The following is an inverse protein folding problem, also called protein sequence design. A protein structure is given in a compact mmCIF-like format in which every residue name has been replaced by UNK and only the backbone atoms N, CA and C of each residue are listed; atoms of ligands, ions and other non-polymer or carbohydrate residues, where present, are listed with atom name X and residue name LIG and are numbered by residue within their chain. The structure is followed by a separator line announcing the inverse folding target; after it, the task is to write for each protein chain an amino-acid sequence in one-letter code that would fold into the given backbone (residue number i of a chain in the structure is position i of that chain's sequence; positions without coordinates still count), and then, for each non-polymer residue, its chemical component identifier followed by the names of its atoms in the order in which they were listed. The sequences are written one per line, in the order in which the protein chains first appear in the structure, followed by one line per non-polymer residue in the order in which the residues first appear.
data_IF_001035816340
#
_entry.id   IF_001035816340
#
_cell.length_a   1.000
_cell.length_b   1.000
_cell.length_c   1.000
_cell.angle_alpha   90.00
_cell.angle_beta   90.00
_cell.angle_gamma   90.00
#
_symmetry.space_group_name_H-M   'P 1'
#
loop_
_entity.id
_entity.type
_entity.pdbx_description
1 polymer ?
#
# COMPACT_ATOMS: atom_id res chain seq x y z
N UNK A 1 -12.33 -60.39 52.27
CA UNK A 1 -13.06 -59.96 51.53
C UNK A 1 -12.61 -59.24 51.14
N UNK A 2 -11.72 -58.86 50.33
CA UNK A 2 -10.64 -57.73 49.65
C UNK A 2 -11.66 -57.29 47.83
N UNK A 3 -12.12 -56.38 47.74
CA UNK A 3 -12.63 -56.52 46.55
C UNK A 3 -11.73 -55.18 45.96
N UNK A 4 -11.04 -55.46 44.70
CA UNK A 4 -9.77 -54.81 43.76
C UNK A 4 -11.08 -54.02 42.88
N UNK A 5 -10.90 -52.75 42.51
CA UNK A 5 -11.77 -52.37 41.48
C UNK A 5 -10.56 -52.11 40.51
N UNK A 6 -10.69 -52.13 39.27
CA UNK A 6 -9.83 -52.40 38.26
C UNK A 6 -9.97 -51.29 37.86
N UNK A 7 -9.55 -50.02 37.68
CA UNK A 7 -9.61 -48.70 37.29
C UNK A 7 -9.14 -48.67 35.29
N UNK A 8 -10.28 -49.38 34.17
CA UNK A 8 -9.94 -48.97 33.05
C UNK A 8 -9.47 -48.09 32.15
N UNK A 9 -8.14 -47.16 32.47
CA UNK A 9 -7.83 -46.11 31.41
C UNK A 9 -8.27 -46.38 30.31
N UNK A 10 -9.16 -45.54 29.04
CA UNK A 10 -9.51 -45.13 28.09
C UNK A 10 -8.17 -44.65 27.47
N UNK A 11 -7.44 -45.45 26.44
CA UNK A 11 -6.25 -44.48 26.11
C UNK A 11 -6.81 -44.35 24.58
N UNK A 12 -7.48 -42.82 24.54
CA UNK A 12 -7.99 -42.75 22.83
C UNK A 12 -7.13 -42.46 22.90
N UNK A 13 -6.55 -42.59 20.99
CA UNK A 13 -5.44 -41.89 20.32
C UNK A 13 -5.87 -41.18 20.27
N UNK A 14 -4.80 -39.94 20.16
CA UNK A 14 -5.54 -37.90 20.39
C UNK A 14 -5.18 -38.44 18.34
N UNK A 15 -6.14 -37.58 17.61
CA UNK A 15 -5.46 -37.86 16.36
C UNK A 15 -4.18 -37.08 16.14
N UNK A 16 -3.10 -38.01 15.53
CA UNK A 16 -2.13 -37.12 14.87
C UNK A 16 -2.48 -36.04 13.76
N UNK A 17 -2.58 -34.89 14.56
CA UNK A 17 -2.33 -33.85 13.42
C UNK A 17 -1.10 -34.37 12.45
N UNK A 18 -1.40 -34.30 11.68
CA UNK A 18 -0.60 -34.73 10.22
C UNK A 18 0.07 -33.52 10.34
N UNK A 19 1.66 -33.07 10.66
CA UNK A 19 2.45 -31.95 10.62
C UNK A 19 2.70 -31.87 9.09
N UNK A 20 2.10 -31.39 7.99
CA UNK A 20 2.98 -30.68 7.13
C UNK A 20 4.20 -30.41 7.32
N UNK A 21 5.45 -31.47 7.09
CA UNK A 21 6.58 -30.99 7.33
C UNK A 21 6.99 -29.81 7.09
N UNK A 22 8.11 -29.31 8.00
CA UNK A 22 9.34 -27.89 8.71
C UNK A 22 8.30 -26.99 7.11
N UNK A 23 7.86 -25.97 7.35
CA UNK A 23 7.72 -25.03 6.41
C UNK A 23 8.87 -24.29 5.33
N UNK A 24 8.94 -24.41 4.30
CA UNK A 24 9.70 -24.75 3.48
C UNK A 24 9.72 -23.56 2.96
N UNK A 25 10.70 -22.89 2.77
CA UNK A 25 11.11 -21.73 2.02
C UNK A 25 9.98 -21.70 0.59
N UNK A 26 8.66 -21.48 0.60
CA UNK A 26 8.10 -21.40 -0.54
C UNK A 26 8.39 -20.71 -2.00
N UNK A 27 9.70 -20.19 -1.72
CA UNK A 27 10.42 -19.97 -2.85
C UNK A 27 10.59 -21.04 -4.26
N UNK A 28 10.00 -22.39 -3.80
CA UNK A 28 10.45 -23.77 -5.09
C UNK A 28 8.89 -23.50 -5.32
N UNK A 29 9.05 -24.17 -6.62
CA UNK A 29 7.92 -25.12 -7.56
C UNK A 29 6.91 -23.93 -7.94
N UNK A 30 5.77 -23.71 -7.49
CA UNK A 30 4.52 -23.05 -8.45
C UNK A 30 4.75 -21.35 -7.91
N UNK A 31 5.02 -21.46 -6.87
CA UNK A 31 5.32 -19.88 -6.39
C UNK A 31 6.80 -19.13 -6.59
N UNK A 32 7.29 -19.17 -7.33
CA UNK A 32 8.46 -18.78 -7.74
C UNK A 32 8.51 -17.45 -8.52
N UNK A 33 7.80 -17.74 -9.51
CA UNK A 33 7.23 -16.33 -10.04
C UNK A 33 6.72 -15.75 -9.01
N UNK A 34 6.07 -15.62 -8.03
CA UNK A 34 5.27 -14.60 -7.09
C UNK A 34 6.74 -14.17 -6.24
N UNK A 35 7.79 -15.00 -5.86
CA UNK A 35 8.83 -14.51 -4.96
C UNK A 35 9.78 -13.75 -6.29
N UNK A 36 9.73 -13.67 -7.37
CA UNK A 36 10.21 -12.96 -8.29
C UNK A 36 9.53 -11.40 -8.47
N UNK A 37 8.41 -11.66 -8.67
CA UNK A 37 7.73 -10.30 -8.07
C UNK A 37 8.38 -9.34 -7.57
N UNK A 38 8.13 -10.48 -5.99
CA UNK A 38 8.49 -9.83 -4.71
C UNK A 38 9.85 -9.27 -4.57
N UNK A 39 11.05 -10.07 -5.30
CA UNK A 39 12.13 -9.42 -5.46
C UNK A 39 12.28 -7.88 -6.24
N UNK A 40 11.34 -7.86 -7.05
CA UNK A 40 11.28 -6.80 -8.17
C UNK A 40 10.82 -5.71 -7.24
N UNK A 41 9.71 -5.53 -6.70
CA UNK A 41 8.90 -4.85 -5.60
C UNK A 41 9.76 -4.50 -4.60
N UNK A 42 10.34 -5.33 -3.97
CA UNK A 42 11.69 -4.87 -2.92
C UNK A 42 13.18 -3.99 -3.60
N UNK A 43 13.19 -4.36 -4.90
CA UNK A 43 14.55 -3.57 -5.33
C UNK A 43 13.60 -2.14 -6.00
N UNK A 44 12.51 -2.25 -6.50
CA UNK A 44 11.74 -1.16 -7.20
C UNK A 44 11.22 0.01 -5.99
N UNK A 45 11.43 -0.64 -4.61
CA UNK A 45 11.08 0.20 -3.51
C UNK A 45 12.78 0.47 -2.65
N UNK A 46 13.99 -0.69 -3.26
CA UNK A 46 15.03 -0.10 -2.44
C UNK A 46 15.18 -0.64 -0.89
N UNK A 47 14.27 -1.52 -0.96
CA UNK A 47 14.39 -2.12 0.75
C UNK A 47 15.24 -3.32 0.21
N UNK A 48 16.10 -3.37 1.64
CA UNK A 48 16.72 -4.66 1.60
C UNK A 48 16.20 -6.10 1.90
N UNK A 49 16.99 -7.27 1.18
CA UNK A 49 16.08 -8.35 1.76
C UNK A 49 15.82 -8.89 3.02
N UNK A 50 15.10 -9.50 4.14
CA UNK A 50 14.74 -9.98 4.99
C UNK A 50 15.87 -11.11 5.40
N UNK A 51 16.61 -11.53 4.55
CA UNK A 51 17.70 -12.05 4.36
C UNK A 51 18.55 -11.83 4.94
N UNK A 52 19.26 -10.46 3.81
CA UNK A 52 19.73 -9.54 4.30
C UNK A 52 20.12 -8.80 5.62
N UNK A 53 19.08 -8.67 6.56
CA UNK A 53 18.22 -7.79 7.82
C UNK A 53 18.72 -8.71 8.60
N UNK A 54 18.57 -9.83 8.48
CA UNK A 54 18.92 -11.25 9.13
C UNK A 54 20.42 -11.50 9.70
N UNK A 55 21.13 -11.21 8.36
CA UNK A 55 22.55 -11.07 8.22
C UNK A 55 23.24 -10.13 8.89
N UNK A 56 22.51 -8.90 9.27
CA UNK A 56 23.23 -7.88 9.90
C UNK A 56 22.51 -7.64 11.24
N UNK A 57 21.45 -8.89 11.89
CA UNK A 57 21.27 -9.36 13.51
C UNK A 57 20.19 -8.33 13.42
N UNK A 58 19.59 -7.80 12.39
CA UNK A 58 18.24 -6.84 12.80
C UNK A 58 17.06 -7.56 12.60
N UNK A 59 16.32 -7.10 13.94
CA UNK A 59 15.00 -7.79 14.06
C UNK A 59 13.80 -6.82 12.92
N UNK A 60 13.16 -7.60 11.92
CA UNK A 60 12.33 -6.86 11.09
C UNK A 60 10.31 -7.27 11.50
N UNK A 61 9.99 -6.82 11.27
CA UNK A 61 7.63 -6.94 10.85
C UNK A 61 8.20 -6.47 9.41
N UNK A 62 7.82 -7.13 8.39
CA UNK A 62 7.11 -6.05 7.18
C UNK A 62 6.30 -6.97 6.42
N UNK A 63 5.21 -5.49 5.85
CA UNK A 63 4.15 -5.66 4.58
C UNK A 63 4.38 -5.49 3.91
N UNK A 64 4.42 -5.92 2.70
CA UNK A 64 4.39 -5.60 1.57
C UNK A 64 2.92 -5.74 0.78
N UNK A 65 2.52 -4.70 0.32
CA UNK A 65 0.99 -4.65 0.08
C UNK A 65 1.30 -4.47 -2.00
N UNK A 66 0.46 -5.15 -2.76
CA UNK A 66 0.79 -5.13 -4.30
C UNK A 66 -1.09 -5.04 -4.63
N UNK A 67 -1.47 -4.44 -5.86
CA UNK A 67 -2.45 -4.04 -6.40
C UNK A 67 -2.49 -5.14 -7.01
N UNK A 68 -4.11 -4.76 -7.93
CA UNK A 68 -4.24 -5.90 -9.19
C UNK A 68 -2.93 -5.63 -10.32
N UNK A 69 -2.37 -7.00 -10.56
CA UNK A 69 -1.60 -7.15 -11.82
C UNK A 69 -0.30 -7.31 -10.98
N UNK A 70 0.18 -7.36 -9.54
CA UNK A 70 1.37 -7.21 -8.92
C UNK A 70 1.93 -5.68 -9.00
N UNK A 71 1.19 -4.88 -9.17
CA UNK A 71 1.67 -3.54 -9.00
C UNK A 71 1.87 -3.00 -6.97
N UNK A 72 3.48 -2.58 -7.00
CA UNK A 72 3.16 -2.57 -5.86
C UNK A 72 2.82 -1.20 -5.03
N UNK A 73 2.17 -1.07 -4.04
CA UNK A 73 1.20 0.27 -3.52
C UNK A 73 2.18 1.08 -2.23
N UNK A 74 2.41 0.05 -1.63
CA UNK A 74 3.47 0.55 -0.51
C UNK A 74 3.95 -0.98 0.41
N UNK A 75 5.12 -0.64 1.17
CA UNK A 75 5.71 -1.51 2.32
C UNK A 75 5.80 -0.76 3.57
N UNK A 76 5.65 -1.93 4.45
CA UNK A 76 5.68 -0.97 6.19
C UNK A 76 6.09 -1.87 6.65
N UNK A 77 7.74 -1.56 7.11
CA UNK A 77 8.75 -2.11 8.13
C UNK A 77 8.77 -1.23 9.13
N UNK A 78 8.68 -2.29 10.03
CA UNK A 78 9.41 -2.05 11.21
C UNK A 78 10.22 -2.78 11.56
N UNK A 79 11.01 -2.56 12.39
CA UNK A 79 12.95 -2.95 12.60
C UNK A 79 13.25 -2.55 13.79
N UNK A 80 14.07 -3.08 14.04
CA UNK A 80 14.79 -2.68 15.86
C UNK A 80 16.44 -3.24 15.08
N UNK A 81 17.39 -2.85 14.78
CA UNK A 81 18.72 -3.42 14.81
C UNK A 81 19.42 -3.48 16.23
N UNK A 82 20.37 -4.08 16.23
CA UNK A 82 21.75 -4.69 17.80
C UNK A 82 21.21 -2.99 18.23
N UNK A 83 21.21 -3.08 19.65
CA UNK A 83 21.55 -1.70 20.35
C UNK A 83 20.72 -0.74 20.03
N UNK A 84 19.55 -0.62 19.30
CA UNK A 84 19.07 0.37 18.59
C UNK A 84 17.38 0.66 19.35
N UNK A 85 16.38 1.75 19.38
CA UNK A 85 15.46 1.07 19.49
C UNK A 85 14.63 0.81 18.21
N UNK A 86 13.14 0.24 18.53
CA UNK A 86 12.78 -0.14 17.26
C UNK A 86 11.83 1.26 16.60
N UNK A 87 11.63 1.32 15.30
CA UNK A 87 11.47 1.38 14.16
C UNK A 87 10.59 1.68 13.42
N UNK A 88 9.42 2.58 12.85
CA UNK A 88 8.66 2.23 11.56
C UNK A 88 9.08 2.84 10.37
N UNK A 89 9.42 2.36 8.84
CA UNK A 89 9.10 3.13 8.30
C UNK A 89 8.43 2.63 6.86
N UNK A 90 7.51 3.81 6.37
CA UNK A 90 6.91 3.22 4.98
C UNK A 90 7.05 3.90 3.60
N UNK A 91 7.31 2.73 2.49
CA UNK A 91 8.10 2.77 1.41
C UNK A 91 7.34 2.95 0.17
N UNK A 92 7.62 3.55 -0.69
CA UNK A 92 6.88 3.39 -1.84
C UNK A 92 7.75 3.71 -3.28
N UNK A 93 7.41 3.36 -4.23
CA UNK A 93 7.82 3.05 -5.30
C UNK A 93 9.28 4.48 -5.55
N UNK A 94 10.42 4.11 -5.59
CA UNK A 94 11.32 5.34 -5.66
C UNK A 94 10.29 6.45 -6.71
N UNK A 95 10.07 5.56 -8.27
CA UNK A 95 10.00 6.49 -8.92
C UNK A 95 9.00 7.56 -8.98
N UNK A 96 8.09 7.23 -7.68
CA UNK A 96 7.07 8.07 -7.54
C UNK A 96 7.41 9.06 -6.01
N UNK A 97 8.23 8.27 -5.28
CA UNK A 97 8.53 9.60 -4.32
C UNK A 97 8.72 10.92 -4.62
N UNK A 98 8.58 11.76 -3.82
CA UNK A 98 8.59 13.07 -3.93
C UNK A 98 9.92 13.43 -3.24
N UNK A 99 10.98 13.54 -3.70
CA UNK A 99 12.62 13.97 -3.37
C UNK A 99 12.79 13.72 -2.75
N UNK A 100 14.50 13.66 -1.85
CA UNK A 100 15.80 12.44 -1.81
C UNK A 100 15.36 11.75 -0.44
N UNK A 101 14.40 12.50 0.62
CA UNK A 101 14.33 11.68 1.88
C UNK A 101 12.70 11.01 1.91
N UNK A 102 12.40 10.75 0.67
CA UNK A 102 11.41 9.26 0.53
C UNK A 102 11.27 8.32 1.20
N UNK A 103 11.24 8.64 2.82
CA UNK A 103 11.22 7.60 3.44
C UNK A 103 10.17 8.48 4.38
N UNK A 104 8.93 7.77 5.35
CA UNK A 104 8.31 8.11 6.05
C UNK A 104 8.29 7.56 7.27
N UNK A 105 9.16 7.86 8.50
CA UNK A 105 9.44 6.83 9.41
C UNK A 105 9.50 7.85 10.83
N UNK A 106 8.96 6.63 11.68
CA UNK A 106 9.10 7.25 13.45
C UNK A 106 9.42 6.06 14.23
N UNK A 107 9.47 6.34 15.52
CA UNK A 107 10.02 5.59 16.31
C UNK A 107 8.68 4.54 17.36
N UNK A 108 8.73 3.65 17.65
CA UNK A 108 8.22 2.38 17.62
C UNK A 108 7.82 2.62 19.35
N UNK A 109 6.97 2.83 20.29
CA UNK A 109 7.05 1.97 21.88
C UNK A 109 7.24 0.39 21.44
N UNK A 110 8.06 0.08 23.15
CA UNK A 110 8.29 -1.04 23.15
C UNK A 110 7.08 -1.67 23.28
N UNK A 111 5.91 -1.30 24.01
CA UNK A 111 4.98 -2.22 24.28
C UNK A 111 3.83 -2.54 22.61
N UNK A 112 4.35 -1.59 22.08
CA UNK A 112 3.57 -1.51 20.53
C UNK A 112 4.49 -2.88 19.93
N UNK A 113 5.56 -2.36 19.56
CA UNK A 113 6.67 -3.53 19.06
C UNK A 113 6.35 -5.01 19.70
N UNK A 114 6.14 -4.90 21.27
CA UNK A 114 5.95 -6.79 21.84
C UNK A 114 4.42 -6.82 20.87
N UNK A 115 3.49 -6.14 21.38
CA UNK A 115 2.35 -6.19 20.73
C UNK A 115 1.74 -6.91 19.35
N UNK A 116 2.80 -6.20 18.58
CA UNK A 116 3.09 -6.80 16.63
C UNK A 116 3.81 -8.20 16.69
N UNK A 117 4.44 -8.16 17.97
CA UNK A 117 5.40 -9.41 17.56
C UNK A 117 4.33 -10.52 18.60
N UNK A 118 3.35 -10.56 19.38
CA UNK A 118 2.49 -11.49 19.72
C UNK A 118 1.68 -11.51 18.39
N UNK A 119 0.72 -10.73 17.98
CA UNK A 119 0.37 -11.01 17.41
C UNK A 119 0.35 -11.33 15.52
N UNK A 120 1.58 -11.48 15.17
CA UNK A 120 2.05 -12.10 14.10
C UNK A 120 3.02 -13.55 14.76
N UNK A 121 2.50 -14.67 15.96
CA UNK A 121 2.75 -15.55 16.39
C UNK A 121 2.49 -16.57 14.82
N UNK A 122 1.53 -16.52 14.33
CA UNK A 122 0.71 -17.33 13.86
C UNK A 122 0.30 -17.07 12.11
N UNK A 123 1.05 -15.68 11.71
CA UNK A 123 0.59 -15.15 10.16
C UNK A 123 0.87 -16.18 9.37
N UNK A 124 2.43 -16.73 9.17
CA UNK A 124 2.40 -18.32 8.40
C UNK A 124 1.55 -19.20 8.47
N UNK A 125 0.84 -19.85 9.13
CA UNK A 125 0.29 -20.68 9.16
C UNK A 125 -1.07 -21.00 8.36
N UNK A 126 -1.66 -21.78 7.78
CA UNK A 126 -2.45 -22.03 6.81
C UNK A 126 -3.96 -22.47 8.26
N UNK A 127 -4.89 -21.75 7.37
CA UNK A 127 -6.33 -21.54 8.30
C UNK A 127 -6.92 -23.72 7.83
N UNK A 128 -7.18 -23.62 8.92
CA UNK A 128 -8.68 -24.96 8.77
C UNK A 128 -9.15 -24.85 7.90
N UNK A 129 -8.99 -25.93 6.83
CA UNK A 129 -10.34 -25.48 5.66
C UNK A 129 -11.78 -25.44 6.28
N UNK A 130 -12.80 -24.43 6.28
CA UNK A 130 -13.74 -25.17 6.90
C UNK A 130 -14.97 -26.03 6.29
N UNK A 131 -15.13 -26.83 7.44
CA UNK A 131 -16.20 -27.90 6.65
C UNK A 131 -17.28 -27.79 6.03
N UNK A 132 -18.10 -26.21 5.84
CA UNK A 132 -18.78 -25.96 5.61
C UNK A 132 -18.66 -25.33 4.46
N UNK A 133 -17.71 -25.26 3.85
CA UNK A 133 -16.96 -24.78 2.51
C UNK A 133 -16.56 -26.14 1.42
N UNK A 134 -16.60 -27.21 2.15
CA UNK A 134 -16.81 -28.39 1.41
C UNK A 134 -18.02 -28.93 1.02
N UNK A 135 -17.48 -28.23 -0.21
CA UNK A 135 -18.62 -28.36 -2.08
C UNK A 135 -19.41 -27.04 -2.31
N UNK A 136 -18.40 -25.95 -2.30
CA UNK A 136 -19.38 -24.25 -1.79
C UNK A 136 -18.62 -24.59 -3.57
N UNK A 137 -19.22 -23.22 -3.86
CA UNK A 137 -18.64 -22.50 -5.47
C UNK A 137 -17.45 -22.28 -5.34
N UNK A 138 -16.50 -22.68 -6.06
CA UNK A 138 -14.84 -22.04 -6.42
C UNK A 138 -14.75 -20.87 -6.46
N UNK A 139 -14.43 -20.12 -5.22
CA UNK A 139 -13.82 -18.72 -5.48
C UNK A 139 -12.57 -18.50 -6.36
N UNK A 140 -12.69 -17.79 -7.79
CA UNK A 140 -11.84 -17.75 -8.33
C UNK A 140 -11.14 -15.74 -8.33
N UNK A 141 -10.27 -15.40 -7.32
CA UNK A 141 -10.15 -13.74 -7.41
C UNK A 141 -9.36 -13.67 -8.66
N UNK A 142 -10.20 -13.06 -9.52
CA UNK A 142 -9.66 -12.45 -10.53
C UNK A 142 -8.35 -11.24 -10.44
N UNK A 143 -8.70 -10.94 -9.80
CA UNK A 143 -7.81 -8.86 -9.26
C UNK A 143 -6.54 -8.95 -8.37
N UNK A 144 -6.45 -10.00 -7.87
CA UNK A 144 -5.96 -10.32 -6.87
C UNK A 144 -4.94 -9.46 -5.85
N UNK A 145 -5.17 -8.63 -5.09
CA UNK A 145 -4.22 -7.71 -4.46
C UNK A 145 -3.09 -8.97 -3.71
N UNK A 146 -1.89 -8.58 -3.72
CA UNK A 146 -1.14 -9.69 -3.23
C UNK A 146 -0.32 -9.03 -1.62
N UNK A 147 -0.11 -10.11 -0.72
CA UNK A 147 0.25 -9.30 0.57
C UNK A 147 1.40 -10.09 0.97
N UNK A 148 2.23 -9.57 0.84
CA UNK A 148 3.77 -10.24 1.64
C UNK A 148 4.23 -10.48 2.85
N UNK A 149 3.96 -11.03 3.92
CA UNK A 149 4.65 -10.82 5.23
C UNK A 149 6.18 -11.44 5.56
N UNK A 150 6.94 -10.63 5.74
CA UNK A 150 8.38 -11.02 6.22
C UNK A 150 8.57 -10.56 7.94
N UNK A 151 9.09 -12.26 8.84
CA UNK A 151 9.53 -11.96 9.94
C UNK A 151 10.74 -12.81 10.26
N UNK A 152 11.46 -11.32 10.98
CA UNK A 152 12.68 -12.24 11.18
C UNK A 152 12.64 -12.96 12.52
N UNK A 153 11.80 -12.33 13.24
CA UNK A 153 11.07 -13.17 14.50
C UNK A 153 11.12 -14.74 14.74
N UNK A 154 11.72 -15.28 15.85
CA UNK A 154 11.80 -16.52 15.74
C UNK A 154 10.04 -17.49 16.09
N UNK A 155 9.81 -18.38 15.11
CA UNK A 155 8.36 -19.30 15.56
C UNK A 155 8.26 -19.23 16.79
N UNK A 156 7.42 -19.40 17.54
CA UNK A 156 6.91 -19.73 18.56
C UNK A 156 7.05 -21.05 19.47
N UNK A 157 6.65 -22.16 17.99
CA UNK A 157 6.76 -23.01 17.67
C UNK A 157 7.78 -24.38 17.17
N UNK A 158 8.66 -23.01 16.88
CA UNK A 158 10.54 -23.49 16.08
C UNK A 158 11.60 -22.60 16.12
N UNK A 159 11.86 -22.25 17.13
CA UNK A 159 12.56 -21.37 17.76
C UNK A 159 13.75 -21.14 16.80
N UNK A 160 14.46 -22.01 16.47
CA UNK A 160 15.31 -22.12 14.89
C UNK A 160 15.10 -21.62 14.15
N UNK A 161 13.41 -21.54 13.91
CA UNK A 161 13.78 -20.63 12.20
C UNK A 161 13.82 -18.49 12.70
N UNK A 162 14.82 -17.86 12.22
CA UNK A 162 14.91 -17.23 11.99
C UNK A 162 14.56 -15.70 10.86
N UNK A 163 13.72 -16.62 9.98
CA UNK A 163 12.77 -16.27 9.17
C UNK A 163 11.74 -16.58 8.53
N UNK A 164 10.57 -16.00 8.78
CA UNK A 164 9.46 -16.43 8.52
C UNK A 164 8.99 -15.86 7.35
N UNK A 165 8.05 -16.28 6.05
CA UNK A 165 7.47 -15.56 5.09
C UNK A 165 6.33 -16.42 4.94
N UNK A 166 5.30 -15.32 4.94
CA UNK A 166 3.93 -15.80 3.92
C UNK A 166 3.64 -15.09 2.56
N UNK A 167 3.28 -15.50 1.64
CA UNK A 167 2.37 -14.63 0.96
C UNK A 167 0.81 -14.99 0.99
N UNK A 168 0.33 -14.13 1.05
CA UNK A 168 -1.37 -14.14 0.89
C UNK A 168 -1.92 -13.79 -0.09
N UNK A 169 -3.01 -13.80 -0.44
CA UNK A 169 -3.95 -13.41 -1.23
C UNK A 169 -5.07 -12.78 -0.79
N UNK A 170 -6.24 -12.07 -2.04
CA UNK A 170 -7.17 -11.19 -0.94
C UNK A 170 -8.58 -12.46 -1.48
N UNK A 171 -7.87 -13.60 -1.09
CA UNK A 171 -9.23 -14.39 -0.88
C UNK A 171 -8.65 -16.21 -0.66
N UNK A 172 -9.58 -16.48 0.23
CA UNK A 172 -10.63 -16.31 2.05
C UNK A 172 -9.15 -15.39 2.47
N UNK A 173 -9.89 -15.13 3.62
CA UNK A 173 -9.25 -14.32 4.67
C UNK A 173 -7.99 -15.28 5.05
N UNK A 174 -6.75 -14.78 5.29
CA UNK A 174 -5.43 -15.55 5.56
C UNK A 174 -5.11 -14.89 6.75
N UNK A 175 -4.27 -15.75 7.53
CA UNK A 175 -3.19 -15.12 8.92
C UNK A 175 -2.50 -14.22 8.68
N UNK A 176 -1.75 -14.06 7.53
CA UNK A 176 -0.95 -13.26 6.95
C UNK A 176 -1.64 -11.83 6.87
N UNK A 177 -2.87 -11.25 5.85
CA UNK A 177 -3.41 -10.45 5.65
C UNK A 177 -3.51 -9.78 6.73
N UNK A 178 -4.22 -10.43 7.83
CA UNK A 178 -4.89 -10.12 8.97
C UNK A 178 -3.77 -9.26 10.01
N UNK A 179 -2.45 -10.34 9.78
CA UNK A 179 -1.51 -9.44 10.79
C UNK A 179 -0.64 -8.10 9.84
N UNK A 180 -0.71 -8.03 8.84
CA UNK A 180 -0.07 -7.44 7.32
C UNK A 180 -0.99 -5.53 7.76
N UNK A 181 -2.18 -5.98 7.95
CA UNK A 181 -3.24 -5.10 8.19
C UNK A 181 -2.57 -4.52 9.75
N UNK A 182 -2.97 -5.26 10.47
CA UNK A 182 -2.53 -4.77 11.78
C UNK A 182 -0.74 -3.54 11.80
N UNK A 183 -0.04 -4.35 11.09
CA UNK A 183 1.17 -3.77 10.63
C UNK A 183 0.98 -2.43 10.33
N UNK A 184 0.04 -2.49 9.15
CA UNK A 184 -0.44 -1.25 8.84
C UNK A 184 -1.35 -0.28 9.27
N UNK A 185 -2.18 -0.30 9.99
CA UNK A 185 -3.25 0.53 11.28
C UNK A 185 -2.42 0.87 12.32
N UNK A 186 -0.95 -0.09 12.39
CA UNK A 186 -0.01 0.33 13.87
C UNK A 186 0.97 1.56 12.63
N UNK A 187 1.37 1.55 11.93
CA UNK A 187 2.06 2.63 11.56
C UNK A 187 0.84 3.47 11.15
N UNK A 188 -0.06 3.69 10.60
CA UNK A 188 -0.70 4.72 10.06
C UNK A 188 -1.28 5.60 11.90
N UNK A 189 -1.08 4.94 13.13
CA UNK A 189 -1.18 5.45 14.26
C UNK A 189 0.16 6.23 14.51
N UNK A 190 1.18 5.61 14.37
CA UNK A 190 2.65 5.96 14.62
C UNK A 190 3.49 7.00 14.15
N UNK A 191 2.55 7.35 12.77
CA UNK A 191 3.20 8.18 12.06
C UNK A 191 2.61 9.43 11.66
N UNK A 192 2.67 10.57 12.59
CA UNK A 192 1.92 11.67 13.06
C UNK A 192 1.82 12.80 11.19
N UNK A 193 2.92 12.44 10.45
CA UNK A 193 2.69 12.90 8.94
C UNK A 193 1.53 12.49 8.11
N UNK A 194 1.22 11.16 8.44
CA UNK A 194 0.19 10.74 8.22
C UNK A 194 -1.52 11.26 8.34
N UNK A 195 -1.57 11.26 9.83
CA UNK A 195 -2.81 11.56 10.58
C UNK A 195 -3.71 12.88 10.00
N UNK A 196 -3.62 13.65 8.69
CA UNK A 196 -3.99 14.54 8.23
C UNK A 196 -4.98 13.86 7.56
N UNK A 197 -4.95 12.09 7.29
CA UNK A 197 -5.33 11.88 5.88
C UNK A 197 -6.81 11.17 6.06
N UNK A 198 -8.06 11.72 5.46
CA UNK A 198 -8.89 10.93 5.61
C UNK A 198 -9.58 9.55 5.46
N UNK A 199 -9.47 8.40 6.33
CA UNK A 199 -10.02 7.34 5.58
C UNK A 199 -11.15 6.80 4.82
N UNK A 200 -11.02 6.34 3.68
CA UNK A 200 -12.07 6.12 2.80
C UNK A 200 -12.93 5.03 3.06
N UNK A 201 -13.16 3.98 4.07
CA UNK A 201 -13.83 2.80 3.99
C UNK A 201 -12.85 2.04 5.16
N UNK A 202 -13.55 1.44 5.67
CA UNK A 202 -12.14 0.18 6.35
C UNK A 202 -11.20 -0.75 5.61
N UNK A 203 -10.62 -1.28 6.18
CA UNK A 203 -9.39 -1.60 5.34
C UNK A 203 -8.32 -0.88 4.77
N UNK A 204 -8.35 0.60 4.71
CA UNK A 204 -7.52 1.47 3.89
C UNK A 204 -6.20 1.82 4.39
N UNK A 205 -5.59 1.63 5.28
CA UNK A 205 -4.46 1.61 5.71
C UNK A 205 -3.32 1.72 4.72
N UNK A 206 -3.05 0.59 4.08
CA UNK A 206 -2.13 0.34 2.95
C UNK A 206 -2.12 1.81 1.49
N UNK A 207 -3.90 1.92 1.82
CA UNK A 207 -3.62 3.04 0.46
C UNK A 207 -3.36 4.36 1.54
N UNK A 208 -4.04 4.76 3.46
CA UNK A 208 -3.64 6.04 3.49
C UNK A 208 -1.76 6.43 3.69
N UNK A 209 -0.98 5.13 3.56
CA UNK A 209 0.26 5.04 3.99
C UNK A 209 0.80 5.64 2.74
N UNK A 210 -0.06 5.08 1.58
CA UNK A 210 1.26 5.41 -0.22
C UNK A 210 0.34 6.21 -0.24
N UNK A 211 -1.01 7.08 0.41
CA UNK A 211 -0.88 8.67 -0.23
C UNK A 211 -0.11 9.22 0.44
N UNK A 212 0.35 9.62 1.97
CA UNK A 212 1.32 9.69 2.47
C UNK A 212 2.58 9.81 2.38
N UNK A 213 2.77 8.81 1.43
CA UNK A 213 4.08 9.12 0.56
C UNK A 213 4.45 10.32 -0.20
N UNK A 214 2.55 10.61 -0.84
CA UNK A 214 2.77 11.83 -1.87
C UNK A 214 3.36 13.33 -1.01
N UNK A 215 3.03 13.19 0.41
CA UNK A 215 2.86 14.35 1.11
C UNK A 215 4.43 14.76 1.35
N UNK A 216 4.65 16.14 1.00
CA UNK A 216 5.65 17.01 1.76
C UNK A 216 5.35 18.58 2.52
N UNK A 217 6.34 19.45 2.74
CA UNK A 217 6.69 20.06 3.34
C UNK A 217 5.72 20.29 4.27
N UNK A 218 4.96 20.96 4.68
CA UNK A 218 3.37 21.23 5.93
C UNK A 218 2.83 19.80 5.24
N UNK A 219 2.60 18.79 5.80
CA UNK A 219 2.11 17.89 6.09
C UNK A 219 0.64 17.84 6.19
N UNK A 220 0.32 18.60 7.13
CA UNK A 220 -0.92 18.63 7.47
C UNK A 220 -2.02 19.74 6.11
N UNK A 221 -1.44 20.73 6.07
CA UNK A 221 -1.88 21.53 4.58
C UNK A 221 -2.22 20.45 3.76
N UNK A 222 -1.02 19.66 3.16
CA UNK A 222 -1.13 18.76 2.16
C UNK A 222 -1.91 17.57 2.20
N UNK A 223 -2.48 17.03 3.55
CA UNK A 223 -3.30 16.19 3.43
C UNK A 223 -4.56 16.71 3.93
N UNK A 224 -5.36 18.23 4.16
CA UNK A 224 -6.17 18.21 3.85
C UNK A 224 -6.63 19.02 2.50
N UNK A 225 -5.72 19.37 1.79
CA UNK A 225 -6.04 19.44 0.46
C UNK A 225 -6.26 18.10 -0.25
N UNK A 226 -5.01 16.41 0.13
CA UNK A 226 -5.29 15.81 -0.60
C UNK A 226 -6.64 15.23 0.01
N UNK A 227 -7.13 15.68 0.78
CA UNK A 227 -8.95 15.01 1.61
C UNK A 227 -9.94 15.54 0.58
N UNK A 228 -9.43 17.07 0.01
CA UNK A 228 -10.24 18.07 -0.71
C UNK A 228 -10.15 17.03 -2.27
N UNK A 229 -8.70 16.87 -2.64
CA UNK A 229 -9.15 15.97 -4.13
C UNK A 229 -10.24 15.56 -4.65
N UNK A 230 -10.21 14.19 -3.52
CA UNK A 230 -11.22 13.27 -3.50
C UNK A 230 -12.68 13.59 -3.87
N UNK A 231 -12.90 14.90 -3.19
CA UNK A 231 -14.37 15.21 -3.48
C UNK A 231 -14.21 16.59 -4.82
N UNK A 232 -13.43 17.04 -5.53
CA UNK A 232 -13.27 17.31 -6.63
C UNK A 232 -13.69 16.90 -7.57
N UNK A 233 -13.30 15.37 -7.39
CA UNK A 233 -13.90 14.55 -8.47
C UNK A 233 -15.51 13.68 -8.46
N UNK A 234 -15.63 13.81 -7.37
CA UNK A 234 -17.15 13.51 -6.99
C UNK A 234 -17.98 14.73 -7.40
N UNK A 235 -17.47 15.71 -6.89
CA UNK A 235 -17.99 17.15 -7.63
C UNK A 235 -18.14 17.66 -9.08
N UNK A 236 -17.05 17.16 -9.94
CA UNK A 236 -16.92 17.07 -11.00
C UNK A 236 -17.91 16.14 -11.54
N UNK A 237 -18.28 15.24 -10.59
CA UNK A 237 -19.22 14.22 -11.07
C UNK A 237 -20.79 14.38 -11.07
N UNK A 238 -21.07 15.46 -10.33
CA UNK A 238 -22.20 16.48 -9.97
C UNK A 238 -22.29 17.63 -10.66
N UNK A 239 -21.34 18.26 -11.74
CA UNK A 239 -21.38 19.46 -12.45
C UNK A 239 -21.57 20.62 -11.50
N UNK A 240 -20.94 20.46 -10.37
CA UNK A 240 -21.17 21.49 -9.43
C UNK A 240 -19.46 21.75 -8.97
N UNK A 241 -18.94 22.60 -9.76
CA UNK A 241 -17.38 22.75 -9.39
C UNK A 241 -16.81 24.32 -9.32
N UNK A 242 -18.16 25.28 -8.81
CA UNK A 242 -17.68 26.63 -9.03
C UNK A 242 -17.23 26.76 -7.42
N UNK A 243 -17.77 26.08 -6.26
CA UNK A 243 -16.94 26.67 -4.83
C UNK A 243 -15.47 26.34 -4.88
N UNK A 244 -14.79 25.01 -5.76
CA UNK A 244 -13.80 24.95 -5.92
C UNK A 244 -12.69 25.96 -6.20
N UNK A 245 -12.91 26.63 -7.10
CA UNK A 245 -12.14 27.69 -8.22
C UNK A 245 -12.10 29.07 -7.07
N UNK A 246 -11.14 29.94 -7.17
CA UNK A 246 -10.79 31.16 -7.08
C UNK A 246 -11.72 32.02 -8.07
N UNK A 247 -12.90 32.78 -7.87
CA UNK A 247 -13.56 33.49 -8.84
C UNK A 247 -12.70 33.72 -10.12
N UNK A 248 -11.43 34.37 -9.85
CA UNK A 248 -10.70 35.29 -10.88
C UNK A 248 -9.75 34.03 -11.45
N UNK A 249 -9.85 32.91 -11.29
CA UNK A 249 -8.84 31.81 -11.71
C UNK A 249 -8.78 31.97 -13.00
N UNK A 250 -7.58 31.62 -13.54
CA UNK A 250 -7.13 31.68 -14.94
C UNK A 250 -6.00 30.52 -15.25
N UNK A 251 -6.57 29.94 -15.89
CA UNK A 251 -5.65 28.76 -16.10
C UNK A 251 -4.73 28.82 -17.42
N UNK A 252 -3.51 28.08 -16.87
CA UNK A 252 -2.19 28.65 -18.24
C UNK A 252 -2.26 27.43 -18.79
N UNK A 253 -2.44 27.38 -20.03
CA UNK A 253 -2.89 26.24 -20.63
C UNK A 253 -1.21 25.94 -21.94
N UNK A 254 -0.34 25.48 -21.27
CA UNK A 254 1.13 25.54 -22.16
C UNK A 254 1.20 26.86 -22.79
N UNK A 255 1.36 27.70 -22.11
CA UNK A 255 1.43 29.17 -21.78
C UNK A 255 0.21 29.80 -22.65
N UNK A 256 -0.85 29.92 -22.89
CA UNK A 256 -2.11 30.00 -23.03
C UNK A 256 -2.85 30.58 -21.82
N UNK A 257 -3.44 31.63 -21.37
CA UNK A 257 -4.49 31.77 -20.63
C UNK A 257 -5.63 31.43 -20.98
N UNK A 258 -6.24 30.42 -20.45
CA UNK A 258 -7.74 30.15 -20.78
C UNK A 258 -8.21 30.88 -19.27
N UNK A 259 -9.95 31.13 -19.46
CA UNK A 259 -11.02 31.24 -18.27
C UNK A 259 -11.27 29.71 -17.56
N UNK A 260 -11.16 30.11 -16.45
CA UNK A 260 -11.41 28.58 -15.62
C UNK A 260 -12.58 27.77 -15.84
N UNK A 261 -13.61 28.28 -15.82
CA UNK A 261 -15.20 28.07 -16.80
C UNK A 261 -15.36 27.59 -18.09
N UNK A 262 -14.30 27.64 -18.61
CA UNK A 262 -14.14 26.61 -20.00
C UNK A 262 -13.03 25.89 -19.76
N UNK A 263 -12.34 26.05 -18.58
CA UNK A 263 -11.18 25.03 -18.83
C UNK A 263 -11.81 23.55 -17.39
N UNK A 264 -13.79 24.02 -17.87
CA UNK A 264 -13.76 23.02 -16.30
C UNK A 264 -14.44 21.71 -16.49
N UNK A 265 -14.01 20.70 -15.22
CA UNK A 265 -14.41 19.34 -15.37
C UNK A 265 -14.06 18.46 -15.95
N UNK A 266 -13.97 18.66 -17.27
CA UNK A 266 -13.63 17.00 -18.02
C UNK A 266 -12.41 16.44 -17.67
N UNK A 267 -10.98 18.05 -17.45
CA UNK A 267 -9.46 17.51 -16.91
C UNK A 267 -9.83 16.57 -15.95
N UNK A 268 -10.01 17.20 -14.76
CA UNK A 268 -10.18 16.86 -13.37
C UNK A 268 -10.52 15.18 -13.38
N UNK A 269 -10.74 14.21 -14.02
CA UNK A 269 -11.35 13.23 -14.22
C UNK A 269 -9.90 12.28 -14.75
N UNK A 270 -9.00 12.99 -15.56
CA UNK A 270 -7.76 12.65 -16.35
C UNK A 270 -6.51 13.03 -15.43
N UNK A 271 -6.97 14.02 -14.17
CA UNK A 271 -5.52 14.50 -13.54
C UNK A 271 -5.52 13.21 -12.45
N UNK A 272 -3.84 12.85 -12.52
CA UNK A 272 -3.74 12.23 -12.00
C UNK A 272 -2.25 12.82 -10.60
N UNK A 273 -2.53 13.27 -9.44
CA UNK A 273 -2.46 13.69 -8.74
C UNK A 273 -0.67 12.64 -7.95
N UNK A 274 0.36 13.74 -7.81
CA UNK A 274 1.52 12.43 -7.85
C UNK A 274 2.35 13.23 -6.61
N UNK A 275 2.62 14.45 -6.38
CA UNK A 275 3.11 15.13 -5.51
C UNK A 275 2.21 16.39 -4.52
N UNK A 276 2.23 16.08 -3.34
CA UNK A 276 1.48 17.88 -2.53
C UNK A 276 2.50 18.01 -1.72
N UNK A 277 3.07 19.25 -1.68
CA UNK A 277 4.14 20.40 -1.32
C UNK A 277 3.30 21.49 -0.32
N UNK A 278 2.88 20.94 0.98
CA UNK A 278 2.60 22.47 1.78
C UNK A 278 3.42 23.36 1.48
N UNK A 279 3.85 24.39 1.54
CA UNK A 279 4.46 25.40 0.98
C UNK A 279 4.27 26.19 2.27
N UNK A 280 3.13 26.37 2.95
CA UNK A 280 2.77 26.90 4.13
C UNK A 280 1.63 26.48 4.96
N UNK A 281 1.43 26.39 6.28
CA UNK A 281 -0.33 26.28 6.09
C UNK A 281 -1.20 26.46 6.02
N UNK A 282 -1.14 27.31 4.89
CA UNK A 282 -2.02 28.20 3.87
C UNK A 282 -2.09 28.25 2.32
N UNK A 283 -1.41 27.07 2.15
CA UNK A 283 -0.64 27.09 0.60
C UNK A 283 0.15 26.23 0.63
N UNK A 284 -0.67 24.88 -0.29
CA UNK A 284 -0.29 23.86 -0.98
C UNK A 284 0.01 24.11 -2.53
N UNK A 285 1.24 22.97 -3.46
CA UNK A 285 1.47 22.91 -4.56
C UNK A 285 0.90 21.45 -4.47
N UNK A 286 0.46 21.27 -5.73
CA UNK A 286 0.20 20.04 -5.86
C UNK A 286 0.84 20.19 -7.30
N UNK A 287 1.70 19.02 -7.75
CA UNK A 287 2.37 18.28 -8.78
C UNK A 287 1.64 17.04 -9.41
N UNK A 288 1.16 16.95 -10.19
CA UNK A 288 0.91 15.68 -10.91
C UNK A 288 0.89 15.51 -12.65
N UNK A 289 -0.09 14.54 -13.42
CA UNK A 289 -0.06 14.83 -14.88
C UNK A 289 -1.77 14.67 -15.43
N UNK A 290 -1.57 15.26 -16.42
CA UNK A 290 -3.09 14.69 -16.91
C UNK A 290 -2.50 13.88 -17.69
N UNK A 291 -3.63 12.52 -18.26
CA UNK A 291 -3.54 11.77 -19.17
C UNK A 291 -4.39 11.87 -20.00
N UNK A 292 -4.17 11.47 -21.62
CA UNK A 292 -5.41 10.71 -22.16
C UNK A 292 -4.65 9.92 -22.81
N UNK A 293 -5.55 9.00 -23.91
CA UNK A 293 -5.03 8.22 -24.70
C UNK A 293 -6.08 8.43 -26.08
N UNK A 294 -5.32 8.18 -27.24
CA UNK A 294 -5.53 8.70 -28.75
C UNK A 294 -5.33 7.59 -29.69
N UNK A 295 -6.49 6.90 -30.70
CA UNK A 295 -5.92 5.91 -31.78
C UNK A 295 -5.25 6.67 -32.22
N UNK A 296 -3.98 5.59 -32.41
CA UNK A 296 -2.63 5.91 -33.35
C UNK A 296 -3.32 5.17 -34.33
N UNK A 297 -2.13 4.98 -35.68
CA UNK A 297 -2.45 4.49 -36.76
C UNK A 297 -2.21 2.62 -36.66
N UNK A 298 -3.04 2.29 -36.96
CA UNK A 298 -2.94 0.82 -37.16
C UNK A 298 -3.82 0.24 -35.94
N UNK A 299 -4.97 0.97 -35.14
CA UNK A 299 -5.27 0.56 -34.13
C UNK A 299 -4.54 0.78 -32.81
N UNK A 300 -3.22 1.09 -32.80
CA UNK A 300 -2.61 1.19 -31.57
C UNK A 300 -2.73 1.79 -30.39
N UNK A 301 -3.26 2.01 -29.11
CA UNK A 301 -3.65 3.05 -28.43
C UNK A 301 -1.46 3.97 -28.03
N UNK A 302 -2.27 5.59 -28.22
CA UNK A 302 -0.82 6.48 -27.80
C UNK A 302 -1.32 7.18 -26.82
N UNK A 303 -0.66 6.85 -25.77
CA UNK A 303 -0.51 7.56 -24.48
C UNK A 303 0.22 8.98 -24.09
N UNK A 304 -0.98 10.01 -23.65
CA UNK A 304 0.11 11.62 -24.19
C UNK A 304 -0.02 11.73 -22.49
N UNK A 305 0.80 12.48 -22.03
CA UNK A 305 0.45 13.09 -20.69
C UNK A 305 1.24 14.88 -20.71
N UNK A 306 0.89 15.42 -19.91
CA UNK A 306 1.26 16.82 -19.69
C UNK A 306 1.13 17.00 -17.99
N UNK A 307 2.35 17.98 -17.70
CA UNK A 307 2.78 18.02 -16.68
C UNK A 307 1.70 19.06 -15.59
N UNK A 308 1.01 18.96 -15.05
CA UNK A 308 -0.14 19.96 -14.15
C UNK A 308 1.07 20.37 -13.12
N UNK A 309 0.54 21.17 -12.49
CA UNK A 309 0.85 22.48 -11.20
C UNK A 309 -0.52 23.19 -11.09
N UNK A 310 -0.98 22.59 -9.50
CA UNK A 310 -2.24 23.39 -9.44
C UNK A 310 -2.04 24.00 -7.78
N UNK A 311 -1.79 25.36 -7.21
CA UNK A 311 -1.65 25.46 -6.31
C UNK A 311 -3.08 26.06 -5.53
N UNK A 312 -3.13 25.15 -3.80
CA UNK A 312 -4.21 25.71 -3.33
C UNK A 312 -3.94 26.90 -2.50
N UNK A 313 -4.83 27.55 -1.95
CA UNK A 313 -4.63 28.53 -0.87
C UNK A 313 -5.86 28.36 0.12
N UNK A 314 -5.99 28.47 1.28
CA UNK A 314 -6.73 28.84 2.24
C UNK A 314 -7.17 30.11 2.16
N UNK A 315 -8.53 29.95 1.95
CA UNK A 315 -9.28 31.14 2.02
C UNK A 315 -9.90 31.94 3.35
N UNK A 316 -9.91 32.98 3.71
CA UNK A 316 -10.79 33.83 4.88
C UNK A 316 -11.85 32.81 5.14
N UNK A 317 -12.45 32.58 4.22
CA UNK A 317 -13.60 31.46 4.44
C UNK A 317 -13.58 30.14 4.81
N UNK A 318 -12.66 30.05 5.26
CA UNK A 318 -11.81 28.87 5.59
C UNK A 318 -11.84 27.23 4.93
N UNK A 319 -12.08 27.80 3.82
CA UNK A 319 -11.81 26.59 2.76
C UNK A 319 -10.57 26.61 1.73
N UNK A 320 -9.98 25.51 1.20
CA UNK A 320 -8.92 25.36 0.17
C UNK A 320 -9.59 25.68 -1.27
N UNK A 321 -9.68 26.68 -1.70
CA UNK A 321 -10.19 26.82 -3.23
C UNK A 321 -8.28 27.21 -4.16
N UNK A 322 -8.57 26.05 -5.49
CA UNK A 322 -7.61 26.58 -6.52
C UNK A 322 -6.96 27.81 -6.85
N UNK A 323 -6.25 28.28 -6.41
CA UNK A 323 -5.83 29.54 -7.01
C UNK A 323 -5.07 30.10 -8.05
N UNK A 324 -4.29 28.70 -8.44
CA UNK A 324 -3.64 28.80 -9.85
C UNK A 324 -3.60 27.13 -10.65
N UNK A 325 -3.48 27.20 -11.66
CA UNK A 325 -3.44 25.49 -12.41
C UNK A 325 -2.61 26.54 -13.72
N UNK A 326 -1.51 25.56 -13.80
CA UNK A 326 -0.49 25.59 -15.26
C UNK A 326 -0.72 23.94 -15.54
N UNK A 327 -1.12 24.14 -17.26
CA UNK A 327 -0.55 22.38 -17.43
C UNK A 327 0.50 22.97 -18.69
N UNK A 328 1.49 21.83 -18.91
CA UNK A 328 2.17 21.88 -19.40
C UNK A 328 1.88 21.45 -20.90
N UNK A 329 3.32 21.23 -22.18
CA UNK A 329 2.75 20.37 -23.48
C UNK A 329 2.76 19.19 -22.84
N UNK A 330 1.35 18.35 -23.61
CA UNK A 330 1.46 17.11 -23.57
C UNK A 330 2.55 16.22 -24.71
N UNK A 331 3.16 15.15 -23.99
CA UNK A 331 4.22 14.46 -24.75
C UNK A 331 3.67 13.24 -24.93
N UNK A 332 4.13 12.04 -25.99
CA UNK A 332 3.87 10.88 -26.03
C UNK A 332 4.90 10.02 -24.98
N UNK A 333 4.15 8.91 -23.77
CA UNK A 333 4.51 8.14 -22.68
C UNK A 333 4.72 6.87 -23.27
N UNK A 334 5.91 6.52 -23.02
CA UNK A 334 6.19 4.99 -23.80
C UNK A 334 5.37 4.22 -22.32
N UNK A 335 4.14 4.18 -22.44
CA UNK A 335 3.44 2.81 -21.53
C UNK A 335 3.80 1.44 -21.62
N UNK A 336 5.34 1.12 -22.35
CA UNK A 336 5.21 -0.57 -21.99
C UNK A 336 4.59 -1.30 -21.47
N UNK A 337 3.21 -2.08 -21.58
CA UNK A 337 3.17 -2.43 -20.22
C UNK A 337 3.78 -3.53 -20.04
N UNK A 338 3.84 -3.97 -18.71
CA UNK A 338 4.50 -4.69 -17.98
C UNK A 338 4.91 -5.96 -18.37
N UNK A 339 5.64 -6.77 -18.94
CA UNK A 339 5.53 -7.69 -19.77
C UNK A 339 4.32 -8.81 -18.99
N UNK A 340 2.66 -9.11 -20.00
CA UNK A 340 2.40 -10.76 -19.27
C UNK A 340 2.86 -11.41 -18.65
N UNK A 341 2.77 -11.92 -17.52
CA UNK A 341 3.24 -13.18 -17.44
C UNK A 341 3.05 -13.97 -18.51
N UNK A 342 3.98 -14.86 -19.23
CA UNK A 342 3.13 -15.79 -19.86
C UNK A 342 1.85 -16.39 -19.14
N UNK A 343 0.94 -16.78 -20.08
CA UNK A 343 0.09 -17.91 -19.37
C UNK A 343 0.80 -18.56 -18.88
N UNK A 344 0.52 -19.00 -17.64
CA UNK A 344 1.43 -20.64 -17.73
C UNK A 344 0.30 -21.68 -18.53
N UNK A 345 0.69 -22.02 -19.35
CA UNK A 345 0.50 -23.45 -19.93
C UNK A 345 0.21 -24.28 -19.01
N UNK A 346 -1.25 -25.18 -18.97
CA UNK A 346 -1.27 -26.00 -17.75
C UNK A 346 -1.16 -27.27 -18.95
#
# INVERSE_FOLDING_TARGET
MRRLLFLLLFLAPAPALAQSGAADDRCGGRDAAACRGIRAALDRFGLPTAESRAAAGEEIRRALFTGPWGNPIVAVEYRRAPDHDPSVAIYGDRAARAGEDGIVAASVPLAEWERLGAAGRFFDRALAPDPAEAGGPILVCADGEGILVETTDPAAWAPAQRLRRHLGGSCPEDLASTYAYALADAAVRLLPGCAGLAPRGPGNAPTLLRDCLTLAGDRMAAAEVHNRLADLRRAAEQDRPADLFARDLVVDWNGTPIPARQASVAWLYHFYPRRLFGETGHRVRVEGALARVTSGAGGREVHWEAPVTLTFVYQPAQTWQIASIRVGAFATVDRTPAPRPAAASR
#
